data_IF_651142535772
#
_entry.id   IF_651142535772
#
_cell.length_a   1.000
_cell.length_b   1.000
_cell.length_c   1.000
_cell.angle_alpha   90.00
_cell.angle_beta   90.00
_cell.angle_gamma   90.00
#
_symmetry.space_group_name_H-M   'P 1'
#
loop_
_entity.id
_entity.type
_entity.pdbx_description
1 polymer ?
#
# COMPACT_ATOMS: atom_id res chain seq x y z
N UNK A 1 -43.84 -70.15 -6.69
CA UNK A 1 -45.65 -69.80 -6.84
C UNK A 1 -44.89 -68.09 -5.71
N UNK A 2 -46.16 -67.55 -6.09
CA UNK A 2 -45.63 -66.14 -5.33
C UNK A 2 -46.47 -65.99 -3.91
N UNK A 3 -46.17 -65.32 -3.05
CA UNK A 3 -46.89 -64.42 -2.35
C UNK A 3 -45.92 -63.46 -1.62
N UNK A 4 -45.41 -62.42 -1.67
CA UNK A 4 -46.10 -61.10 -1.05
C UNK A 4 -45.84 -60.42 -0.23
N UNK A 5 -44.95 -59.36 0.06
CA UNK A 5 -44.64 -57.75 0.66
C UNK A 5 -45.19 -58.08 2.23
N UNK A 6 -44.40 -57.22 2.64
CA UNK A 6 -44.30 -56.20 4.06
C UNK A 6 -43.17 -55.40 4.04
N UNK A 7 -43.81 -54.25 4.11
CA UNK A 7 -42.99 -53.31 4.53
C UNK A 7 -41.95 -53.03 5.83
N UNK A 8 -40.97 -53.01 6.70
CA UNK A 8 -40.94 -52.65 7.47
C UNK A 8 -39.84 -51.52 7.43
N UNK A 9 -39.86 -50.15 7.33
CA UNK A 9 -39.21 -48.78 7.76
C UNK A 9 -38.71 -49.68 9.52
N UNK A 10 -36.78 -49.71 9.24
CA UNK A 10 -36.42 -49.10 10.34
C UNK A 10 -34.99 -48.46 10.05
N UNK A 11 -35.95 -47.42 10.14
CA UNK A 11 -34.67 -45.76 10.44
C UNK A 11 -33.75 -46.41 11.72
N UNK A 12 -31.92 -46.86 10.75
CA UNK A 12 -31.07 -46.96 11.86
C UNK A 12 -30.34 -45.64 11.60
N UNK A 13 -30.08 -44.69 12.81
CA UNK A 13 -29.79 -43.30 12.66
C UNK A 13 -28.35 -43.49 12.57
N UNK A 14 -28.31 -42.60 11.30
CA UNK A 14 -26.81 -42.16 11.76
C UNK A 14 -26.54 -40.89 12.25
N UNK A 15 -25.51 -41.37 13.16
CA UNK A 15 -25.47 -39.94 14.34
C UNK A 15 -24.57 -39.50 13.25
N UNK A 16 -24.79 -38.30 12.70
CA UNK A 16 -24.17 -37.42 12.19
C UNK A 16 -23.29 -36.40 12.98
N UNK A 17 -22.35 -36.24 13.64
CA UNK A 17 -21.25 -34.94 14.20
C UNK A 17 -21.56 -34.20 13.45
N UNK A 18 -22.28 -33.51 13.41
CA UNK A 18 -22.82 -32.37 13.27
C UNK A 18 -21.96 -31.29 13.81
N UNK A 19 -20.16 -31.06 13.21
CA UNK A 19 -19.11 -30.25 13.22
C UNK A 19 -19.92 -28.84 12.52
N UNK A 20 -20.66 -28.21 13.33
CA UNK A 20 -21.22 -26.63 13.17
C UNK A 20 -19.56 -26.07 12.69
N UNK A 21 -19.37 -26.24 11.33
CA UNK A 21 -18.60 -24.84 10.79
C UNK A 21 -19.25 -23.42 11.08
N UNK A 22 -18.77 -23.12 12.55
CA UNK A 22 -19.00 -21.32 12.76
C UNK A 22 -18.08 -20.56 11.44
N UNK A 23 -18.98 -20.20 10.81
CA UNK A 23 -18.43 -19.28 9.70
C UNK A 23 -17.25 -18.50 10.42
N UNK A 24 -16.35 -18.78 10.67
CA UNK A 24 -15.29 -17.70 11.05
C UNK A 24 -15.66 -16.21 9.95
N UNK A 25 -15.89 -15.22 10.83
CA UNK A 25 -15.70 -13.97 10.29
C UNK A 25 -14.37 -13.59 9.74
N UNK A 26 -14.52 -13.68 8.30
CA UNK A 26 -13.20 -13.16 7.23
C UNK A 26 -13.07 -11.54 7.51
N UNK A 27 -13.58 -11.25 8.49
CA UNK A 27 -13.59 -9.44 8.82
C UNK A 27 -12.12 -9.53 9.66
N UNK A 28 -10.87 -9.60 8.69
CA UNK A 28 -9.69 -9.35 9.15
C UNK A 28 -9.01 -9.66 8.31
N UNK A 29 -9.23 -9.68 6.97
CA UNK A 29 -8.18 -9.03 5.70
C UNK A 29 -7.86 -7.69 5.68
N UNK A 30 -7.03 -7.50 6.18
CA UNK A 30 -6.25 -6.21 5.86
C UNK A 30 -5.97 -5.43 4.73
N UNK A 31 -5.98 -4.37 4.28
CA UNK A 31 -5.99 -3.63 3.12
C UNK A 31 -5.23 -4.51 2.47
N UNK A 32 -5.14 -4.55 0.87
CA UNK A 32 -4.27 -4.72 -0.10
C UNK A 32 -3.43 -3.52 -0.27
N UNK A 33 -2.01 -3.05 0.73
CA UNK A 33 -1.53 -2.02 0.59
C UNK A 33 -0.21 -2.14 -0.53
N UNK A 34 -0.21 -3.18 -1.42
CA UNK A 34 0.68 -3.73 -2.61
C UNK A 34 0.80 -1.77 -3.73
N UNK A 35 1.80 -2.38 -4.08
CA UNK A 35 2.26 -1.10 -5.12
C UNK A 35 1.17 -0.96 -6.32
N UNK A 36 1.51 -2.17 -6.35
CA UNK A 36 0.10 -2.23 -7.54
C UNK A 36 -1.19 -2.11 -7.39
N UNK A 37 -1.87 -2.26 -6.46
CA UNK A 37 -3.06 -2.15 -5.56
C UNK A 37 -3.32 -0.53 -5.74
N UNK A 38 -2.20 0.06 -5.06
CA UNK A 38 -1.82 1.79 -4.91
C UNK A 38 -2.66 2.50 -6.60
N UNK A 39 -1.39 1.90 -7.33
CA UNK A 39 -1.36 2.64 -8.86
C UNK A 39 -2.61 2.17 -9.54
N UNK A 40 -3.66 1.39 -9.29
CA UNK A 40 -4.61 1.23 -9.98
C UNK A 40 -5.76 2.65 -10.00
N UNK A 41 -5.37 3.01 -8.79
CA UNK A 41 -6.47 4.16 -8.14
C UNK A 41 -5.48 5.60 -8.48
N UNK A 42 -4.29 5.97 -8.45
CA UNK A 42 -3.03 6.68 -8.34
C UNK A 42 -2.98 6.92 -9.77
N UNK A 43 -2.90 6.07 -11.01
CA UNK A 43 -2.15 5.83 -12.02
C UNK A 43 -0.89 5.38 -12.24
N UNK A 44 -0.35 5.65 -13.83
CA UNK A 44 0.92 4.72 -13.65
C UNK A 44 1.96 5.74 -12.89
N UNK A 45 3.13 4.94 -12.38
CA UNK A 45 4.52 5.55 -11.59
C UNK A 45 4.59 6.95 -12.34
N UNK A 46 4.81 6.64 -13.68
CA UNK A 46 5.36 7.69 -14.29
C UNK A 46 4.68 9.03 -14.28
N UNK A 47 3.58 9.14 -14.58
CA UNK A 47 2.42 10.32 -14.62
C UNK A 47 2.56 10.77 -13.12
N UNK A 48 3.15 10.34 -12.30
CA UNK A 48 3.70 10.85 -10.50
C UNK A 48 4.82 11.54 -10.39
N UNK A 49 6.00 10.52 -11.05
CA UNK A 49 7.07 11.22 -11.53
C UNK A 49 7.18 12.36 -12.15
N UNK A 50 6.23 12.63 -13.34
CA UNK A 50 5.99 13.57 -13.82
C UNK A 50 5.36 14.77 -13.81
N UNK A 51 4.88 14.47 -12.86
CA UNK A 51 3.89 15.66 -12.09
C UNK A 51 5.25 16.71 -11.66
N UNK A 52 4.90 18.48 -11.30
CA UNK A 52 5.02 19.65 -10.91
C UNK A 52 6.04 19.34 -9.70
N UNK A 53 6.97 19.43 -9.06
CA UNK A 53 7.41 19.82 -7.54
C UNK A 53 6.33 20.49 -6.37
N UNK A 54 5.81 19.41 -5.71
CA UNK A 54 4.52 19.94 -4.78
C UNK A 54 5.34 20.09 -3.43
N UNK A 55 6.13 18.94 -2.86
CA UNK A 55 6.17 19.27 -1.70
C UNK A 55 7.41 19.86 -1.42
N UNK A 56 7.57 20.99 -0.22
CA UNK A 56 8.29 22.18 0.21
C UNK A 56 9.51 21.22 0.97
N UNK A 57 10.96 20.93 0.42
CA UNK A 57 11.72 20.77 1.16
C UNK A 57 12.94 22.30 0.97
N UNK A 58 13.55 21.87 2.02
CA UNK A 58 14.68 22.98 2.60
C UNK A 58 15.58 22.86 1.68
N UNK A 59 16.81 24.01 1.17
CA UNK A 59 17.51 24.07 0.34
C UNK A 59 18.48 24.51 0.79
N UNK A 60 19.85 24.03 1.26
CA UNK A 60 20.28 25.32 2.52
C UNK A 60 21.56 26.27 1.66
N UNK A 61 21.66 25.23 -0.03
CA UNK A 61 22.81 25.94 -0.58
C UNK A 61 22.36 27.01 -1.23
N UNK A 62 20.68 26.96 -1.33
CA UNK A 62 19.92 28.11 -1.85
C UNK A 62 19.52 29.44 -1.02
N UNK A 63 20.09 28.64 -0.07
CA UNK A 63 18.67 29.67 1.58
C UNK A 63 16.90 29.63 0.95
N UNK A 64 15.94 28.62 0.34
CA UNK A 64 15.11 28.80 -0.40
C UNK A 64 15.00 27.40 0.17
N UNK A 65 13.03 27.35 0.49
CA UNK A 65 12.79 26.27 0.34
C UNK A 65 12.70 25.77 -1.25
N UNK A 66 13.10 24.80 -1.66
CA UNK A 66 12.83 24.18 -3.07
C UNK A 66 11.65 23.11 -2.53
N UNK A 67 10.79 23.02 -3.85
CA UNK A 67 9.37 22.61 -4.29
C UNK A 67 10.30 21.10 -4.53
N UNK A 68 9.85 19.76 -3.88
CA UNK A 68 10.36 18.77 -4.64
C UNK A 68 9.62 17.83 -5.11
N UNK A 69 9.64 16.82 -6.38
CA UNK A 69 8.62 15.61 -6.50
C UNK A 69 9.65 14.28 -6.08
N UNK A 70 9.51 14.24 -4.45
CA UNK A 70 10.23 12.27 -4.36
C UNK A 70 10.07 11.39 -4.96
N UNK A 71 9.09 11.37 -6.07
CA UNK A 71 8.89 10.39 -6.87
C UNK A 71 10.10 10.27 -8.42
N UNK A 72 10.52 11.71 -8.10
CA UNK A 72 11.30 11.98 -9.54
C UNK A 72 13.21 11.63 -8.78
N UNK A 73 13.19 11.69 -7.78
CA UNK A 73 14.53 11.31 -6.77
C UNK A 73 15.05 10.79 -6.04
N UNK A 74 14.28 9.39 -5.53
CA UNK A 74 13.76 7.99 -4.48
C UNK A 74 13.09 7.15 -5.50
N UNK A 75 13.99 5.94 -5.71
CA UNK A 75 15.34 6.09 -5.41
C UNK A 75 16.14 6.70 -6.40
N UNK A 76 17.39 7.13 -6.42
CA UNK A 76 17.79 7.95 -6.96
C UNK A 76 18.61 7.29 -8.17
N UNK A 77 18.63 6.30 -8.39
CA UNK A 77 19.46 5.46 -9.54
C UNK A 77 18.29 5.11 -10.36
N UNK A 78 17.35 4.85 -10.23
CA UNK A 78 16.12 4.00 -10.84
C UNK A 78 14.70 4.69 -10.54
N UNK A 79 14.29 5.56 -11.85
CA UNK A 79 13.17 6.36 -11.67
C UNK A 79 11.80 5.38 -12.46
N UNK A 80 12.12 3.81 -12.66
CA UNK A 80 10.56 3.35 -12.58
C UNK A 80 10.24 2.60 -11.84
N UNK A 81 8.90 2.45 -11.71
CA UNK A 81 7.99 1.58 -10.76
C UNK A 81 8.77 0.77 -10.08
N UNK A 82 10.04 -0.10 -10.71
CA UNK A 82 10.61 -1.71 -10.12
C UNK A 82 11.59 -1.12 -9.61
N UNK A 83 11.87 0.00 -9.40
CA UNK A 83 13.07 0.90 -8.63
C UNK A 83 12.50 1.02 -7.43
N UNK A 84 11.54 1.87 -7.19
CA UNK A 84 10.94 2.31 -6.27
C UNK A 84 10.51 1.56 -4.56
N UNK A 85 10.40 1.76 -3.67
CA UNK A 85 10.11 1.45 -2.50
C UNK A 85 8.84 1.07 -2.96
N UNK A 86 8.00 0.40 -1.63
CA UNK A 86 6.50 0.19 -1.65
C UNK A 86 6.38 1.85 -1.33
N UNK A 87 4.21 1.99 -1.68
CA UNK A 87 4.19 3.17 -1.66
C UNK A 87 4.19 3.80 -0.36
N UNK A 88 3.38 2.81 0.55
CA UNK A 88 3.77 3.08 2.11
C UNK A 88 5.09 3.34 2.90
N UNK A 89 6.36 3.28 2.42
CA UNK A 89 7.01 4.21 2.65
C UNK A 89 6.88 5.24 2.86
N UNK A 90 6.39 6.04 2.30
CA UNK A 90 5.85 7.68 2.14
C UNK A 90 4.75 7.81 2.25
N UNK A 91 4.01 7.42 2.18
CA UNK A 91 2.26 7.15 2.15
C UNK A 91 2.00 6.36 3.56
N UNK A 92 1.18 7.14 4.15
CA UNK A 92 -0.18 6.19 5.02
C UNK A 92 -1.42 5.64 4.23
N UNK A 93 -1.34 3.98 3.63
CA UNK A 93 -3.34 3.39 3.15
C UNK A 93 -4.10 4.30 3.76
N UNK A 94 -5.02 5.09 3.25
CA UNK A 94 -6.01 5.37 3.22
C UNK A 94 -7.29 4.14 3.52
N UNK A 95 -8.46 4.16 3.85
CA UNK A 95 -9.37 3.62 3.31
C UNK A 95 -9.68 3.56 2.22
N UNK A 96 -10.52 2.19 1.22
CA UNK A 96 -11.01 1.99 -0.01
C UNK A 96 -12.31 2.71 0.01
N UNK A 97 -12.57 3.55 -1.51
CA UNK A 97 -13.79 3.76 -1.46
C UNK A 97 -13.89 5.69 -0.73
N UNK A 98 -12.65 6.30 -0.98
CA UNK A 98 -12.33 7.63 -0.50
C UNK A 98 -13.48 8.55 -0.93
N UNK A 99 -14.59 9.43 -0.28
CA UNK A 99 -15.48 10.41 -1.01
C UNK A 99 -14.50 11.56 -0.94
N UNK A 100 -14.85 12.53 -1.98
CA UNK A 100 -14.53 14.02 -2.32
C UNK A 100 -14.29 14.72 -1.08
N UNK A 101 -13.59 15.37 -0.75
CA UNK A 101 -13.52 15.84 0.77
C UNK A 101 -12.84 15.21 2.01
N UNK A 102 -12.83 13.76 1.68
CA UNK A 102 -12.10 13.01 3.11
C UNK A 102 -10.76 12.94 3.27
N UNK A 103 -10.06 13.50 4.13
CA UNK A 103 -8.80 13.89 4.56
C UNK A 103 -8.19 12.48 4.25
N UNK A 104 -6.85 12.09 3.74
CA UNK A 104 -5.88 11.96 3.48
C UNK A 104 -4.76 12.08 4.80
N UNK A 105 -4.05 11.70 5.75
CA UNK A 105 -2.84 11.51 6.02
C UNK A 105 -1.38 12.27 4.84
N UNK A 106 -1.21 13.23 4.76
CA UNK A 106 -0.03 13.35 3.64
C UNK A 106 1.13 12.35 4.05
N UNK A 107 1.88 12.44 2.77
CA UNK A 107 2.82 11.80 2.30
C UNK A 107 3.82 12.51 3.73
N UNK A 108 4.90 12.04 4.15
CA UNK A 108 6.40 12.71 4.83
C UNK A 108 7.56 12.24 4.18
N UNK A 109 8.42 12.92 4.18
CA UNK A 109 10.00 12.63 4.07
C UNK A 109 10.86 12.42 4.87
N UNK A 110 10.51 12.04 5.75
CA UNK A 110 11.33 12.13 7.27
C UNK A 110 12.59 11.14 7.07
N UNK A 111 12.06 9.90 5.96
CA UNK A 111 12.86 9.05 6.22
C UNK A 111 14.08 9.21 4.79
N UNK A 112 13.51 10.77 4.38
CA UNK A 112 14.86 11.14 3.42
C UNK A 112 16.03 11.39 3.99
N UNK A 113 15.51 12.26 5.03
CA UNK A 113 16.71 12.92 6.03
C UNK A 113 17.59 11.76 6.67
N UNK A 114 17.32 10.31 6.67
CA UNK A 114 18.29 9.48 6.74
C UNK A 114 19.90 9.69 6.05
N UNK A 115 19.79 9.75 5.33
CA UNK A 115 20.73 10.24 4.09
C UNK A 115 20.89 11.86 4.32
N UNK A 116 19.58 12.56 4.11
CA UNK A 116 19.65 14.20 4.29
C UNK A 116 19.87 14.43 5.45
N UNK A 117 20.87 14.36 6.01
CA UNK A 117 20.93 14.16 8.03
C UNK A 117 21.27 16.16 7.85
N UNK A 118 21.56 17.09 6.96
CA UNK A 118 21.05 18.01 7.31
C UNK A 118 19.35 18.87 7.12
N UNK A 119 18.85 18.09 6.78
CA UNK A 119 16.98 18.22 6.52
C UNK A 119 17.59 18.43 5.25
N UNK A 120 18.22 18.50 3.95
CA UNK A 120 18.13 19.71 2.92
C UNK A 120 18.53 18.68 1.47
N UNK A 121 18.31 18.92 0.53
CA UNK A 121 17.99 18.06 -0.68
C UNK A 121 18.87 18.30 -1.82
N UNK A 122 19.95 19.22 -0.84
CA UNK A 122 21.57 19.01 -1.57
C UNK A 122 22.71 17.18 -2.01
N UNK A 123 22.79 17.67 -2.80
CA UNK A 123 24.13 16.77 -3.22
C UNK A 123 24.99 16.37 -1.88
N UNK A 124 25.36 15.30 -1.66
CA UNK A 124 26.22 15.22 -0.34
C UNK A 124 27.47 15.68 -0.93
N UNK A 125 28.60 15.95 -2.35
CA UNK A 125 29.36 16.33 -2.13
C UNK A 125 29.57 17.39 -1.94
N UNK A 126 28.32 18.53 -2.02
CA UNK A 126 28.50 19.65 -1.90
C UNK A 126 28.80 19.93 -0.44
N UNK A 127 28.93 19.15 0.85
CA UNK A 127 29.25 19.11 1.80
C UNK A 127 30.60 17.99 2.12
N UNK A 128 30.42 17.16 1.25
CA UNK A 128 31.64 15.86 1.67
C UNK A 128 32.40 15.77 0.66
N UNK A 129 33.52 16.47 0.91
CA UNK A 129 34.47 15.91 -0.41
C UNK A 129 35.27 15.06 -0.03
N UNK A 130 35.00 13.83 -0.34
CA UNK A 130 35.89 12.66 -0.48
C UNK A 130 35.20 11.56 -0.81
#
# INVERSE_FOLDING_TARGET
MKKLLTCAFIVSVFLGLMFSAVPGNAAAAGQDISKARCLMCHGPYEKLASKPPFFKGFDPGKSKITAVNPHQYWPHEDKTEKGIQDCTFCHKPHKENMKPGDKVERADVEKCFGCHHDRTFDRCKTCHEH
#
